data_IF_330536255500
#
_entry.id   IF_330536255500
#
_cell.length_a   1.000
_cell.length_b   1.000
_cell.length_c   1.000
_cell.angle_alpha   90.00
_cell.angle_beta   90.00
_cell.angle_gamma   90.00
#
_symmetry.space_group_name_H-M   'P 1'
#
loop_
_entity.id
_entity.type
_entity.pdbx_description
1 polymer ?
#
# COMPACT_ATOMS: atom_id res chain seq x y z
N UNK A 1 -6.08 6.04 34.23
CA UNK A 1 -4.21 6.47 34.06
C UNK A 1 -4.06 7.38 35.57
N UNK A 2 -3.52 6.85 35.88
CA UNK A 2 -2.91 7.48 37.10
C UNK A 2 -1.87 8.05 37.11
N UNK A 3 -1.20 9.61 37.04
CA UNK A 3 0.17 9.88 36.98
C UNK A 3 0.88 10.74 38.38
N UNK A 4 1.55 10.18 39.21
CA UNK A 4 2.35 10.84 40.14
C UNK A 4 3.60 11.50 39.55
N UNK A 5 4.60 12.41 40.52
CA UNK A 5 5.13 13.08 40.45
C UNK A 5 6.84 12.37 41.45
N UNK A 6 7.30 12.14 40.59
CA UNK A 6 8.72 11.30 42.18
C UNK A 6 9.53 12.76 41.81
N UNK A 7 10.30 13.16 42.60
CA UNK A 7 11.65 13.82 42.98
C UNK A 7 12.36 13.01 42.10
N UNK A 8 12.81 11.72 41.72
CA UNK A 8 13.93 11.25 41.94
C UNK A 8 13.58 9.81 40.97
N UNK A 9 14.21 9.34 40.28
CA UNK A 9 13.95 7.73 39.77
C UNK A 9 14.33 6.74 40.10
N UNK A 10 15.03 6.50 41.42
CA UNK A 10 15.42 5.65 42.19
C UNK A 10 14.29 6.07 43.85
N UNK A 11 13.26 6.92 44.17
CA UNK A 11 11.83 7.40 44.39
C UNK A 11 10.87 6.59 43.70
N UNK A 12 10.87 7.00 42.61
CA UNK A 12 9.79 6.63 41.38
C UNK A 12 9.62 4.90 41.18
N UNK A 13 10.58 4.66 41.32
CA UNK A 13 11.00 3.05 41.14
C UNK A 13 10.45 2.07 42.73
N UNK A 14 10.75 3.01 43.86
CA UNK A 14 10.82 2.63 44.89
C UNK A 14 8.99 2.71 45.63
N UNK A 15 8.38 3.81 44.92
CA UNK A 15 7.11 4.12 45.13
C UNK A 15 6.02 3.14 44.23
N UNK A 16 6.85 2.97 42.83
CA UNK A 16 6.07 1.52 41.96
C UNK A 16 5.96 0.53 42.76
N UNK A 17 7.24 0.01 43.46
CA UNK A 17 7.12 -1.37 43.83
C UNK A 17 6.17 -1.71 45.21
N UNK A 18 6.13 -0.33 46.10
CA UNK A 18 4.94 -0.39 47.25
C UNK A 18 3.73 -0.49 46.80
N UNK A 19 3.40 -0.03 45.42
CA UNK A 19 2.20 0.04 44.93
C UNK A 19 1.44 -0.96 44.41
N UNK A 20 2.47 -1.59 43.78
CA UNK A 20 2.15 -2.92 42.98
C UNK A 20 2.06 -4.18 44.09
N UNK A 21 2.94 -4.00 44.92
CA UNK A 21 2.91 -4.79 45.86
C UNK A 21 1.64 -4.73 47.13
N UNK A 22 1.18 -3.28 47.53
CA UNK A 22 -0.20 -3.00 48.11
C UNK A 22 -1.43 -3.82 47.22
N UNK A 23 -1.35 -3.64 46.31
CA UNK A 23 -2.25 -4.32 45.42
C UNK A 23 -2.41 -5.42 44.70
N UNK A 24 -1.28 -6.19 44.99
CA UNK A 24 -0.87 -7.48 44.04
C UNK A 24 -1.70 -8.57 44.74
N UNK A 25 -2.81 -8.36 45.93
CA UNK A 25 -3.73 -9.29 45.91
C UNK A 25 -5.44 -9.00 46.33
N UNK A 26 -5.44 -7.68 45.26
CA UNK A 26 -6.39 -6.80 45.48
C UNK A 26 -6.98 -7.44 44.40
N UNK A 27 -8.68 -7.79 44.06
CA UNK A 27 -9.15 -7.99 42.71
C UNK A 27 -8.97 -6.54 41.63
N UNK A 28 -8.26 -5.55 41.86
CA UNK A 28 -7.43 -4.60 41.04
C UNK A 28 -5.87 -4.66 41.09
N UNK A 29 -5.39 -5.41 40.41
CA UNK A 29 -3.67 -5.21 40.38
C UNK A 29 -3.57 -4.33 39.54
N UNK A 30 -2.52 -3.38 40.37
CA UNK A 30 -2.03 -2.32 39.39
C UNK A 30 -0.47 -2.89 38.79
N UNK A 31 0.09 -2.07 37.80
CA UNK A 31 0.99 -2.31 37.36
C UNK A 31 1.81 -0.68 37.13
N UNK A 32 2.98 -0.33 38.02
CA UNK A 32 3.19 1.03 38.52
C UNK A 32 4.47 0.90 37.62
N UNK A 33 4.78 1.78 36.99
CA UNK A 33 6.42 2.02 36.03
C UNK A 33 6.44 3.57 35.59
N UNK A 34 7.68 3.76 35.09
CA UNK A 34 8.32 4.76 34.55
C UNK A 34 7.67 5.11 33.57
N UNK A 35 7.21 6.74 32.80
CA UNK A 35 6.42 7.12 31.93
C UNK A 35 7.58 6.02 30.82
N UNK A 36 8.70 6.46 30.55
CA UNK A 36 9.49 6.22 29.74
C UNK A 36 9.21 4.17 28.95
N UNK A 37 8.77 4.06 30.60
CA UNK A 37 8.73 2.36 29.90
C UNK A 37 7.43 1.99 29.45
N UNK A 38 5.96 2.97 30.16
CA UNK A 38 4.48 2.77 28.97
C UNK A 38 4.91 3.16 27.49
N UNK A 39 5.94 4.86 27.41
CA UNK A 39 5.98 4.77 25.65
C UNK A 39 6.87 3.82 25.23
N UNK A 40 7.75 2.67 25.58
CA UNK A 40 8.80 1.67 24.88
C UNK A 40 7.68 0.54 24.66
N UNK A 41 6.85 0.42 25.76
CA UNK A 41 5.68 -0.88 25.65
C UNK A 41 4.76 0.08 24.45
N UNK A 42 4.46 1.08 24.65
CA UNK A 42 3.66 1.67 23.50
C UNK A 42 4.34 1.64 22.22
N UNK A 43 5.61 2.02 22.01
CA UNK A 43 6.15 1.88 20.73
C UNK A 43 6.31 0.09 20.47
N UNK A 44 6.57 -0.50 20.85
CA UNK A 44 6.03 -2.05 20.31
C UNK A 44 4.87 -2.23 20.14
N UNK A 45 4.03 -2.25 20.85
CA UNK A 45 2.57 -2.31 20.08
C UNK A 45 2.47 -1.79 18.76
N UNK A 46 2.80 -0.42 18.52
CA UNK A 46 3.20 0.44 17.30
C UNK A 46 3.31 -0.25 16.29
N UNK A 47 4.44 -0.55 16.69
CA UNK A 47 5.77 -1.24 15.60
C UNK A 47 5.30 -3.07 14.61
N UNK A 48 4.46 -3.67 15.93
CA UNK A 48 3.54 -4.76 15.70
C UNK A 48 2.72 -4.58 14.37
N UNK A 49 1.89 -3.23 15.41
CA UNK A 49 1.18 -3.12 14.06
C UNK A 49 1.48 -2.56 12.87
N UNK A 50 2.55 -1.64 12.76
CA UNK A 50 3.41 -1.61 11.18
C UNK A 50 4.02 -2.72 10.28
N UNK A 51 4.32 -3.80 11.15
CA UNK A 51 4.52 -5.31 10.70
C UNK A 51 3.13 -5.58 9.91
N UNK A 52 2.10 -6.02 10.49
CA UNK A 52 1.06 -6.17 10.12
C UNK A 52 0.46 -5.68 9.22
N UNK A 53 0.31 -4.43 8.68
CA UNK A 53 -0.16 -3.09 8.08
C UNK A 53 0.61 -3.94 7.13
N UNK A 54 1.77 -2.94 6.99
CA UNK A 54 3.17 -3.75 6.07
C UNK A 54 3.18 -4.96 5.29
N UNK A 55 2.65 -6.39 5.84
CA UNK A 55 2.30 -7.01 5.21
C UNK A 55 1.26 -7.53 4.64
N UNK A 56 -0.05 -6.93 5.05
CA UNK A 56 -1.14 -6.81 4.07
C UNK A 56 -1.13 -5.88 2.93
N UNK A 57 -0.23 -4.41 3.02
CA UNK A 57 -0.29 -4.17 1.88
C UNK A 57 0.70 -4.53 1.23
N UNK A 58 1.70 -5.13 1.23
CA UNK A 58 2.50 -6.26 0.40
C UNK A 58 1.47 -6.96 -0.56
N UNK A 59 1.03 -7.94 0.39
CA UNK A 59 -0.10 -8.85 0.03
C UNK A 59 -1.47 -8.43 -1.14
N UNK A 60 -1.62 -6.88 -0.76
CA UNK A 60 -2.53 -6.40 -1.90
C UNK A 60 -1.77 -5.94 -2.89
N UNK A 61 -0.69 -5.25 -2.81
CA UNK A 61 0.38 -4.92 -4.12
C UNK A 61 0.49 -6.17 -4.52
N UNK A 62 0.54 -7.51 -4.22
CA UNK A 62 1.32 -8.94 -4.90
C UNK A 62 -0.16 -9.31 -6.01
N UNK A 63 -1.23 -9.12 -5.39
CA UNK A 63 -2.52 -9.64 -5.72
C UNK A 63 -2.97 -8.38 -7.00
N UNK A 64 -2.52 -7.13 -7.11
CA UNK A 64 -2.87 -6.18 -7.74
C UNK A 64 -1.78 -6.55 -8.88
N UNK A 65 -0.28 -6.92 -8.71
CA UNK A 65 0.29 -7.36 -9.51
C UNK A 65 -0.29 -8.40 -10.52
N UNK A 66 -0.80 -9.55 -10.35
CA UNK A 66 -1.11 -10.79 -10.71
C UNK A 66 -2.72 -10.38 -11.60
N UNK A 67 -3.79 -9.45 -11.11
CA UNK A 67 -4.81 -9.16 -11.31
C UNK A 67 -4.65 -8.35 -13.04
N UNK A 68 -3.53 -7.54 -12.67
CA UNK A 68 -3.19 -6.15 -13.32
C UNK A 68 -2.41 -7.50 -14.75
N UNK A 69 -1.59 -7.83 -14.44
CA UNK A 69 -1.07 -8.79 -15.58
C UNK A 69 -1.61 -9.79 -16.34
N UNK A 70 -2.72 -10.52 -15.55
CA UNK A 70 -3.82 -11.36 -16.26
C UNK A 70 -4.60 -10.76 -16.81
N UNK A 71 -5.02 -9.14 -17.02
CA UNK A 71 -6.16 -8.41 -17.92
C UNK A 71 -5.57 -8.10 -18.71
N UNK A 72 -4.18 -7.59 -18.68
CA UNK A 72 -3.26 -7.26 -19.62
C UNK A 72 -2.88 -8.09 -20.71
N UNK A 73 -2.82 -9.72 -20.49
CA UNK A 73 -2.44 -10.48 -20.97
C UNK A 73 -3.70 -10.89 -22.04
N UNK A 74 -4.84 -10.88 -20.92
CA UNK A 74 -5.85 -10.94 -21.70
C UNK A 74 -6.67 -10.07 -22.65
N UNK A 75 -6.32 -9.12 -22.39
CA UNK A 75 -6.44 -7.81 -23.95
C UNK A 75 -5.52 -7.80 -25.23
N UNK A 76 -4.20 -8.53 -25.03
CA UNK A 76 -3.64 -9.02 -26.01
C UNK A 76 -3.59 -10.13 -26.46
N UNK A 77 -4.67 -11.01 -26.48
CA UNK A 77 -4.86 -12.16 -26.68
C UNK A 77 -6.17 -12.23 -26.94
N UNK A 78 -6.68 -10.79 -27.23
CA UNK A 78 -8.18 -10.89 -27.76
C UNK A 78 -8.30 -9.53 -29.18
N UNK A 79 -6.88 -8.67 -29.11
CA UNK A 79 -6.18 -8.34 -30.22
C UNK A 79 -5.23 -8.68 -30.62
N UNK A 80 -4.71 -10.02 -30.70
CA UNK A 80 -3.87 -11.13 -31.33
C UNK A 80 -3.49 -10.85 -33.02
N UNK A 81 -5.52 -10.91 -33.56
CA UNK A 81 -5.42 -10.79 -34.76
C UNK A 81 -5.10 -8.91 -35.22
N UNK A 82 -5.47 -8.09 -34.40
CA UNK A 82 -5.06 -7.06 -35.24
C UNK A 82 -3.81 -6.48 -34.95
N UNK A 83 -3.06 -7.36 -33.88
CA UNK A 83 -1.28 -7.24 -34.12
C UNK A 83 -1.03 -7.76 -35.29
N UNK A 84 -1.66 -8.86 -35.12
CA UNK A 84 -1.02 -9.79 -36.91
C UNK A 84 -0.94 -8.71 -37.76
N UNK A 85 -2.28 -8.12 -38.16
CA UNK A 85 -2.37 -7.06 -38.80
C UNK A 85 -1.50 -6.11 -39.00
N UNK A 86 -1.05 -4.90 -38.20
CA UNK A 86 0.43 -4.29 -38.02
C UNK A 86 0.94 -5.10 -38.25
N UNK A 87 1.96 -6.24 -37.75
CA UNK A 87 2.99 -6.98 -38.07
C UNK A 87 2.88 -6.91 -39.59
N UNK A 88 2.06 -7.44 -40.57
CA UNK A 88 2.06 -7.62 -41.64
C UNK A 88 2.11 -6.41 -42.39
N UNK A 89 1.70 -5.20 -41.99
CA UNK A 89 1.83 -3.56 -42.34
C UNK A 89 3.37 -3.13 -42.49
N UNK A 90 4.04 -4.14 -41.67
CA UNK A 90 5.50 -3.92 -41.12
C UNK A 90 5.62 -3.01 -40.24
N UNK A 91 4.75 -2.66 -39.14
CA UNK A 91 5.50 -2.34 -37.82
C UNK A 91 6.32 -3.06 -37.45
N UNK A 92 7.19 -2.49 -36.70
CA UNK A 92 8.17 -2.46 -35.56
C UNK A 92 7.60 -3.30 -34.13
N UNK A 93 7.96 -4.30 -33.71
CA UNK A 93 7.91 -4.96 -32.30
C UNK A 93 8.08 -3.94 -31.45
N UNK A 94 8.91 -2.74 -31.86
CA UNK A 94 8.80 -2.63 -30.57
C UNK A 94 7.73 -1.17 -30.86
N UNK A 95 7.27 -0.80 -31.74
CA UNK A 95 5.69 0.15 -31.79
C UNK A 95 4.85 -0.81 -30.95
N UNK A 96 4.53 -2.09 -31.10
CA UNK A 96 3.32 -2.87 -30.57
C UNK A 96 3.91 -3.30 -29.21
N UNK A 97 5.43 -3.09 -28.41
CA UNK A 97 5.76 -3.36 -26.96
C UNK A 97 5.42 -1.86 -26.79
N UNK A 98 6.04 -0.71 -27.10
CA UNK A 98 5.33 0.57 -26.28
C UNK A 98 4.27 1.12 -26.37
N UNK A 99 3.27 0.50 -27.44
CA UNK A 99 1.37 0.25 -27.37
C UNK A 99 1.39 -0.33 -25.73
N UNK A 100 1.64 -1.87 -25.72
CA UNK A 100 1.12 -2.35 -24.72
C UNK A 100 1.59 -1.57 -23.48
N UNK A 101 2.70 -1.01 -22.79
CA UNK A 101 3.16 -0.37 -21.96
C UNK A 101 2.82 0.97 -21.50
N UNK A 102 2.69 1.81 -22.44
CA UNK A 102 1.28 3.07 -22.53
C UNK A 102 -0.12 2.19 -22.20
N UNK A 103 -0.40 1.34 -22.54
CA UNK A 103 -1.41 0.94 -22.25
C UNK A 103 -1.81 0.78 -20.57
N UNK A 104 -0.81 0.24 -20.47
CA UNK A 104 -1.09 -0.05 -18.85
C UNK A 104 -0.37 1.04 -17.78
N UNK A 105 0.57 1.60 -18.35
CA UNK A 105 0.67 3.27 -18.06
C UNK A 105 -1.06 4.11 -17.99
N UNK A 106 -1.48 4.25 -18.86
CA UNK A 106 -2.46 4.73 -18.43
C UNK A 106 -3.86 3.80 -17.84
N UNK A 107 -4.02 3.00 -17.83
CA UNK A 107 -4.54 2.04 -16.49
C UNK A 107 -4.56 2.45 -15.41
N UNK A 108 -2.93 1.91 -15.09
CA UNK A 108 -2.22 2.33 -14.01
C UNK A 108 -2.59 4.20 -13.32
N UNK A 109 -2.44 5.08 -14.07
CA UNK A 109 -2.40 6.44 -14.09
C UNK A 109 -3.66 6.51 -13.53
N UNK A 110 -4.68 6.18 -14.14
CA UNK A 110 -6.23 6.07 -13.95
C UNK A 110 -6.38 6.59 -12.55
N UNK A 111 -6.28 5.15 -12.28
CA UNK A 111 -6.16 4.07 -10.89
C UNK A 111 -5.65 5.25 -10.04
N UNK A 112 -4.54 5.56 -9.78
CA UNK A 112 -3.74 6.56 -9.04
C UNK A 112 -5.03 7.51 -8.95
N UNK A 113 -5.31 8.38 -9.89
CA UNK A 113 -6.11 9.77 -9.81
C UNK A 113 -7.38 9.37 -9.36
N UNK A 114 -7.96 7.90 -9.67
CA UNK A 114 -9.15 7.79 -8.74
C UNK A 114 -9.18 7.66 -7.03
N UNK A 115 -8.31 6.84 -7.03
CA UNK A 115 -7.62 6.59 -5.72
C UNK A 115 -7.22 7.95 -4.90
N UNK A 116 -6.44 8.46 -5.17
CA UNK A 116 -6.22 10.20 -4.90
C UNK A 116 -7.99 11.15 -4.39
N UNK A 117 -8.80 11.04 -5.75
CA UNK A 117 -10.02 11.63 -5.75
C UNK A 117 -10.61 11.10 -4.28
N UNK A 118 -10.95 9.71 -4.24
CA UNK A 118 -12.05 9.02 -2.97
C UNK A 118 -11.30 9.51 -1.93
N UNK A 119 -9.97 9.06 -1.61
CA UNK A 119 -8.68 9.88 -0.80
C UNK A 119 -9.12 11.20 -0.37
N UNK A 120 -9.20 11.85 -0.95
CA UNK A 120 -9.26 13.30 -1.05
C UNK A 120 -10.92 13.73 -0.31
N UNK A 121 -11.96 12.47 -0.78
CA UNK A 121 -13.51 13.31 0.13
C UNK A 121 -13.49 12.56 1.18
N UNK A 122 -13.03 10.84 1.55
CA UNK A 122 -12.84 10.28 2.64
C UNK A 122 -12.04 10.75 3.89
N UNK A 123 -11.31 11.69 3.79
CA UNK A 123 -10.51 12.44 4.76
C UNK A 123 -10.96 13.02 5.30
N UNK A 124 -12.18 14.41 4.80
CA UNK A 124 -12.80 15.23 5.49
C UNK A 124 -14.60 14.40 6.34
N UNK A 125 -14.45 13.41 5.16
CA UNK A 125 -15.46 12.71 6.07
C UNK A 125 -15.07 11.63 7.33
N UNK A 126 -14.26 11.70 7.40
CA UNK A 126 -13.62 10.47 8.97
C UNK A 126 -13.39 11.78 10.02
N UNK A 127 -12.40 13.05 9.39
CA UNK A 127 -12.49 14.40 10.41
C UNK A 127 -13.47 14.84 10.84
N UNK A 128 -14.75 14.99 10.47
CA UNK A 128 -15.91 15.01 10.82
C UNK A 128 -16.63 14.15 11.62
N UNK A 129 -16.48 12.84 11.46
CA UNK A 129 -16.87 11.78 12.22
C UNK A 129 -16.13 11.96 13.76
N UNK A 130 -14.85 11.71 13.36
CA UNK A 130 -13.88 12.09 14.65
C UNK A 130 -13.82 13.43 15.73
N UNK A 131 -14.35 13.92 15.65
CA UNK A 131 -14.93 15.28 16.43
C UNK A 131 -13.72 16.36 16.47
N UNK A 132 -13.03 16.54 15.42
CA UNK A 132 -11.33 16.75 15.19
C UNK A 132 -10.40 16.74 16.02
N UNK A 133 -10.12 15.16 16.20
CA UNK A 133 -9.32 14.75 17.00
C UNK A 133 -7.92 13.80 16.39
N UNK A 134 -8.19 14.26 14.60
CA UNK A 134 -7.46 13.77 14.22
C UNK A 134 -6.72 14.44 12.71
N UNK A 135 -7.02 15.65 13.08
CA UNK A 135 -6.94 16.67 11.96
C UNK A 135 -5.24 16.70 11.68
N UNK A 136 -4.27 16.42 12.32
CA UNK A 136 -2.67 16.20 12.33
C UNK A 136 -2.12 14.79 11.91
N UNK A 137 -3.34 14.02 11.97
CA UNK A 137 -2.66 12.42 11.97
C UNK A 137 -2.93 11.97 10.29
N UNK A 138 -3.88 12.28 10.00
CA UNK A 138 -4.50 11.99 8.30
C UNK A 138 -3.97 13.01 7.25
N UNK A 139 -2.99 13.51 6.89
CA UNK A 139 -2.76 14.41 5.85
C UNK A 139 -2.42 13.97 4.46
N UNK A 140 -3.24 14.33 3.15
CA UNK A 140 -2.53 14.52 1.92
C UNK A 140 -1.57 14.98 1.79
N UNK A 141 -0.30 14.38 2.03
CA UNK A 141 0.65 15.28 2.03
C UNK A 141 1.65 15.30 0.79
N UNK A 142 2.37 16.10 -0.37
CA UNK A 142 2.63 15.65 -1.56
C UNK A 142 3.71 14.95 -1.39
N UNK A 143 4.47 14.11 -0.90
CA UNK A 143 5.02 12.91 -0.48
C UNK A 143 4.31 11.57 -0.76
N UNK A 144 3.14 11.64 -0.16
CA UNK A 144 1.61 10.57 -0.25
C UNK A 144 1.44 10.24 -1.82
N UNK A 145 1.46 11.63 -2.14
CA UNK A 145 0.67 11.78 -3.87
C UNK A 145 1.72 11.07 -4.81
N UNK A 146 3.41 11.80 -4.53
CA UNK A 146 4.83 11.14 -5.35
C UNK A 146 4.73 9.65 -5.21
N UNK A 147 4.34 9.52 -3.94
CA UNK A 147 4.59 7.85 -3.93
C UNK A 147 3.29 7.09 -4.48
N UNK A 148 2.32 7.21 -4.52
CA UNK A 148 1.20 6.99 -4.99
C UNK A 148 1.59 6.57 -6.47
N UNK A 149 2.08 7.87 -6.98
CA UNK A 149 2.29 7.86 -8.38
C UNK A 149 3.39 6.78 -9.49
N UNK A 150 4.69 6.84 -8.17
CA UNK A 150 5.66 6.18 -8.08
C UNK A 150 5.51 4.71 -8.17
N UNK A 151 4.62 4.44 -7.51
CA UNK A 151 4.17 2.89 -7.07
C UNK A 151 3.47 3.04 -8.28
N UNK A 152 2.10 3.35 -8.78
CA UNK A 152 1.61 2.79 -9.73
C UNK A 152 2.25 2.89 -11.14
N UNK A 153 3.75 3.13 -11.27
CA UNK A 153 4.79 3.41 -12.25
C UNK A 153 5.09 1.98 -12.17
N UNK A 154 5.72 1.16 -11.26
CA UNK A 154 6.25 0.48 -10.29
C UNK A 154 4.99 -0.94 -11.05
N UNK A 155 3.81 -1.01 -10.57
CA UNK A 155 2.76 -1.41 -11.02
C UNK A 155 2.79 -2.03 -12.71
N UNK A 156 2.74 -0.59 -12.78
CA UNK A 156 2.51 -0.53 -14.56
C UNK A 156 3.22 -1.65 -15.41
N UNK A 157 4.71 -0.60 -14.93
CA UNK A 157 5.90 -2.01 -15.74
C UNK A 157 5.75 -2.79 -15.23
N UNK A 158 5.56 -3.37 -14.27
CA UNK A 158 5.78 -4.95 -13.42
C UNK A 158 4.57 -5.99 -14.11
N UNK A 159 3.55 -5.22 -14.23
CA UNK A 159 2.01 -6.12 -14.90
C UNK A 159 1.96 -6.33 -15.87
N UNK A 160 2.75 -5.27 -17.20
CA UNK A 160 3.31 -5.02 -18.64
C UNK A 160 4.18 -6.10 -18.92
N UNK A 161 5.15 -6.31 -17.79
CA UNK A 161 6.15 -6.74 -18.68
C UNK A 161 6.42 -8.12 -19.30
N UNK A 162 5.59 -9.18 -18.61
CA UNK A 162 5.17 -10.89 -18.88
C UNK A 162 4.25 -10.03 -20.36
N UNK A 163 3.52 -9.89 -20.16
CA UNK A 163 2.38 -9.49 -21.34
C UNK A 163 3.36 -8.78 -22.64
N UNK A 164 3.79 -7.90 -22.69
CA UNK A 164 3.95 -7.27 -23.30
C UNK A 164 5.61 -7.80 -24.28
N UNK A 165 6.28 -8.85 -23.47
CA UNK A 165 7.24 -9.76 -23.72
C UNK A 165 6.51 -10.19 -24.71
N UNK A 166 5.18 -11.37 -24.62
CA UNK A 166 4.46 -12.40 -24.92
C UNK A 166 3.91 -11.84 -26.37
N UNK A 167 3.78 -10.32 -26.57
CA UNK A 167 3.16 -10.00 -27.69
C UNK A 167 4.77 -9.49 -28.52
N UNK A 168 5.42 -9.75 -28.65
CA UNK A 168 6.93 -9.28 -29.18
C UNK A 168 6.74 -10.92 -29.97
N UNK A 169 6.86 -11.80 -29.09
CA UNK A 169 6.69 -13.29 -29.95
C UNK A 169 5.90 -13.42 -30.77
N UNK A 170 4.75 -12.81 -30.74
CA UNK A 170 3.46 -13.54 -31.66
C UNK A 170 4.12 -13.67 -33.05
N UNK A 171 4.04 -14.79 -33.73
CA UNK A 171 3.69 -15.07 -35.09
C UNK A 171 2.97 -14.75 -36.09
N UNK A 172 3.10 -14.04 -36.83
CA UNK A 172 2.09 -13.43 -37.99
C UNK A 172 1.24 -14.80 -37.99
N UNK A 173 1.67 -15.81 -38.76
CA UNK A 173 1.03 -17.00 -39.15
C UNK A 173 -0.10 -17.71 -37.86
N UNK A 174 0.14 -17.40 -36.58
CA UNK A 174 -0.87 -18.01 -35.55
C UNK A 174 -1.28 -17.03 -35.01
N UNK A 175 -1.47 -15.38 -35.25
CA UNK A 175 -2.16 -14.46 -35.17
C UNK A 175 -3.11 -14.39 -35.93
N UNK A 176 -2.87 -14.70 -37.50
CA UNK A 176 -3.76 -15.08 -38.54
C UNK A 176 -4.84 -15.97 -38.51
N UNK A 177 -4.32 -17.09 -38.07
CA UNK A 177 -4.86 -18.50 -37.77
C UNK A 177 -6.05 -18.06 -36.66
N UNK A 178 -5.94 -17.37 -35.53
CA UNK A 178 -6.72 -17.25 -34.24
C UNK A 178 -7.88 -16.64 -34.66
N UNK A 179 -8.01 -15.16 -35.75
CA UNK A 179 -9.00 -15.16 -36.25
C UNK A 179 -10.07 -15.79 -37.59
#
# INVERSE_FOLDING_TARGET
>A
MIMVKAESAETGQNISRQIDEYFANSPYATRTGPESMIAIEMAGEFADIELIVNSILMSVFFTILLVSSNTLAQSIRERTGDIGVLKCLGYRDSTIFISVILEAITICFTAVLSGLFFTAILIPAIESMSGGTMDDLITLSSSVILGGFAIGLVIAFMSAAVPAYNALNLKVVDALRAG
#
